data_IF_467595148286
#
_entry.id   IF_467595148286
#
_cell.length_a   1.000
_cell.length_b   1.000
_cell.length_c   1.000
_cell.angle_alpha   90.00
_cell.angle_beta   90.00
_cell.angle_gamma   90.00
#
_symmetry.space_group_name_H-M   'P 1'
#
loop_
_entity.id
_entity.type
_entity.pdbx_description
1 polymer ?
#
# COMPACT_ATOMS: atom_id res chain seq x y z
N UNK A 1 1.81 7.96 -16.51
CA UNK A 1 1.56 6.46 -16.45
C UNK A 1 2.29 6.05 -14.86
N UNK A 2 2.00 6.54 -13.92
CA UNK A 2 2.78 6.08 -12.78
C UNK A 2 2.16 4.95 -11.74
N UNK A 3 2.47 3.55 -12.74
CA UNK A 3 2.26 2.36 -11.99
C UNK A 3 3.61 1.89 -11.59
N UNK A 4 4.76 2.31 -11.56
CA UNK A 4 5.99 2.49 -11.17
C UNK A 4 5.79 3.11 -9.66
N UNK A 5 4.83 3.91 -9.21
CA UNK A 5 5.28 3.99 -8.07
C UNK A 5 4.17 3.40 -7.42
N UNK A 6 3.41 2.90 -7.80
CA UNK A 6 2.16 1.96 -7.20
C UNK A 6 2.78 0.42 -6.90
N UNK A 7 3.29 0.12 -7.75
CA UNK A 7 4.51 -1.15 -7.55
C UNK A 7 5.21 -1.20 -6.59
N UNK A 8 5.75 0.04 -6.73
CA UNK A 8 6.75 0.40 -5.40
C UNK A 8 6.32 0.58 -3.90
N UNK A 9 5.19 1.03 -4.14
CA UNK A 9 4.30 0.48 -2.52
C UNK A 9 3.79 -0.63 -2.30
N UNK A 10 3.72 -1.41 -3.65
CA UNK A 10 3.47 -2.38 -2.76
C UNK A 10 4.21 -3.25 -2.44
N UNK A 11 5.75 -3.38 -3.13
CA UNK A 11 6.70 -3.93 -2.68
C UNK A 11 7.10 -3.36 -1.19
N UNK A 12 6.72 -2.36 -1.25
CA UNK A 12 7.54 -1.72 0.36
C UNK A 12 6.53 -2.18 1.19
N UNK A 13 5.42 -2.11 1.11
CA UNK A 13 4.54 -3.04 2.05
C UNK A 13 4.29 -4.44 2.77
N UNK A 14 4.69 -5.36 1.24
CA UNK A 14 5.64 -6.43 1.28
C UNK A 14 6.86 -6.65 2.18
N UNK A 15 7.73 -5.79 1.76
CA UNK A 15 9.33 -5.79 2.63
C UNK A 15 9.11 -5.64 3.77
N UNK A 16 8.30 -4.50 4.13
CA UNK A 16 7.37 -4.14 5.98
C UNK A 16 7.03 -5.31 6.80
N UNK A 17 5.96 -6.52 5.64
CA UNK A 17 5.42 -7.43 6.21
C UNK A 17 6.26 -8.62 6.85
N UNK A 18 7.28 -8.84 5.83
CA UNK A 18 8.34 -9.63 6.04
C UNK A 18 9.45 -9.41 7.46
N UNK A 19 9.37 -8.11 7.41
CA UNK A 19 10.43 -7.60 8.74
C UNK A 19 9.70 -7.84 10.03
N UNK A 20 8.18 -7.23 9.90
CA UNK A 20 7.58 -7.52 11.20
C UNK A 20 7.46 -8.96 11.52
N UNK A 21 7.60 -9.89 10.49
CA UNK A 21 7.58 -11.03 10.73
C UNK A 21 8.64 -11.45 11.16
N UNK A 22 9.66 -11.91 10.82
CA UNK A 22 11.53 -11.90 10.90
C UNK A 22 11.48 -11.63 12.24
N UNK A 23 11.65 -9.84 12.11
CA UNK A 23 12.50 -9.59 13.18
C UNK A 23 11.49 -9.08 14.64
N UNK A 24 9.83 -9.14 14.30
CA UNK A 24 8.81 -8.74 15.69
C UNK A 24 8.00 -9.87 15.98
N UNK A 25 8.17 -10.90 14.70
CA UNK A 25 6.97 -11.82 15.21
C UNK A 25 5.86 -11.74 15.42
N UNK A 26 5.47 -10.53 14.37
CA UNK A 26 4.56 -9.96 14.36
C UNK A 26 3.64 -11.01 13.25
N UNK A 27 2.04 -11.22 13.74
CA UNK A 27 1.54 -12.70 12.86
C UNK A 27 0.60 -11.71 12.23
N UNK A 28 0.60 -10.72 11.20
CA UNK A 28 -0.35 -10.35 10.04
C UNK A 28 -0.76 -11.31 9.33
N UNK A 29 -2.34 -11.01 9.39
CA UNK A 29 -3.23 -12.00 8.26
C UNK A 29 -3.15 -11.09 7.25
N UNK A 30 -3.27 -11.79 5.80
CA UNK A 30 -3.43 -10.98 4.77
C UNK A 30 -4.46 -9.74 4.95
N UNK A 31 -5.77 -9.83 5.72
CA UNK A 31 -6.26 -8.95 5.54
C UNK A 31 -5.73 -7.32 6.44
N UNK A 32 -5.30 -7.65 7.44
CA UNK A 32 -4.50 -6.70 7.42
C UNK A 32 -2.90 -5.76 7.61
N UNK A 33 -2.41 -7.08 6.29
CA UNK A 33 -1.22 -6.56 5.22
C UNK A 33 -2.04 -5.53 4.21
N UNK A 34 -3.46 -5.95 4.01
CA UNK A 34 -4.08 -5.07 2.79
C UNK A 34 -4.68 -3.72 3.47
N UNK A 35 -4.90 -3.65 4.50
CA UNK A 35 -5.50 -2.47 5.02
C UNK A 35 -4.11 -1.80 5.65
N UNK A 36 -3.40 -2.27 5.67
CA UNK A 36 -1.55 -1.53 5.61
C UNK A 36 -1.26 -1.13 4.76
N UNK A 37 -1.33 -1.88 3.77
CA UNK A 37 -1.09 -1.52 1.75
C UNK A 37 -1.89 0.05 2.00
N UNK A 38 -3.37 -0.08 2.04
CA UNK A 38 -4.04 0.92 1.53
C UNK A 38 -3.73 1.69 2.51
N UNK A 39 -3.70 1.89 3.85
CA UNK A 39 -3.10 3.27 4.69
C UNK A 39 -1.94 3.87 3.43
N UNK A 40 -0.78 2.91 3.49
CA UNK A 40 0.34 3.20 2.90
C UNK A 40 -0.20 4.47 1.05
N UNK A 41 -0.81 3.46 0.83
CA UNK A 41 -1.51 3.70 -0.96
C UNK A 41 -1.57 5.34 -0.28
N UNK A 42 -2.66 5.39 0.36
CA UNK A 42 -3.10 6.88 0.56
C UNK A 42 -2.28 7.83 1.12
N UNK A 43 -1.17 7.39 2.37
CA UNK A 43 -0.08 8.72 2.54
C UNK A 43 0.79 8.81 1.29
N UNK A 44 0.86 8.34 0.31
CA UNK A 44 1.36 8.49 -0.94
C UNK A 44 0.27 8.85 -2.22
N UNK A 45 -0.06 9.14 -1.62
CA UNK A 45 -1.12 9.71 -2.63
C UNK A 45 -1.04 11.55 -2.48
N UNK A 46 -0.78 12.03 -1.32
CA UNK A 46 -1.00 13.30 -1.08
C UNK A 46 0.38 13.65 -1.15
N UNK A 47 1.69 12.40 -1.86
CA UNK A 47 2.52 13.28 -2.82
C UNK A 47 2.69 13.25 -4.35
N UNK A 48 1.73 13.02 -4.67
CA UNK A 48 1.14 12.76 -6.14
C UNK A 48 0.94 14.61 -6.53
N UNK A 49 1.18 14.72 -7.86
CA UNK A 49 0.85 15.90 -8.27
C UNK A 49 -0.82 16.21 -8.20
N UNK A 50 -1.79 17.31 -8.06
CA UNK A 50 -2.77 17.67 -7.67
C UNK A 50 -3.54 16.90 -9.52
N UNK A 51 -3.12 17.10 -10.14
CA UNK A 51 -3.53 16.41 -11.45
C UNK A 51 -3.50 14.56 -11.41
N UNK A 52 -3.14 14.23 -10.62
CA UNK A 52 -2.98 12.60 -10.18
C UNK A 52 -3.43 12.33 -9.09
N UNK A 53 -3.90 12.97 -8.38
CA UNK A 53 -4.56 12.73 -6.83
C UNK A 53 -5.94 11.64 -6.75
N UNK A 54 -6.81 11.56 -8.05
CA UNK A 54 -7.60 10.17 -8.25
C UNK A 54 -7.16 9.07 -9.09
N UNK A 55 -5.59 8.99 -8.78
CA UNK A 55 -4.98 7.59 -8.94
C UNK A 55 -4.95 7.31 -8.12
N UNK A 56 -4.58 8.13 -6.58
CA UNK A 56 -4.66 7.87 -5.19
C UNK A 56 -5.45 7.10 -4.48
N UNK A 57 -6.87 7.44 -4.98
CA UNK A 57 -8.13 7.32 -4.65
C UNK A 57 -8.22 5.70 -5.42
N UNK A 58 -7.72 5.56 -6.33
CA UNK A 58 -8.04 4.43 -7.41
C UNK A 58 -7.31 3.66 -6.89
N UNK A 59 -6.05 3.93 -6.57
CA UNK A 59 -4.91 2.64 -5.82
C UNK A 59 -5.75 2.11 -4.21
N UNK A 60 -6.51 3.16 -3.38
CA UNK A 60 -6.98 2.46 -2.33
C UNK A 60 -8.26 1.68 -2.59
N UNK A 61 -9.19 2.42 -3.79
CA UNK A 61 -10.20 1.03 -3.82
C UNK A 61 -9.57 -0.17 -4.43
N UNK A 62 -8.59 -0.03 -5.64
CA UNK A 62 -7.99 -1.89 -5.15
C UNK A 62 -7.76 -2.42 -4.16
N UNK A 63 -7.06 -1.78 -3.40
CA UNK A 63 -6.84 -2.56 -2.13
C UNK A 63 -8.22 -2.88 -1.45
N UNK A 64 -9.43 -2.10 -1.04
CA UNK A 64 -10.33 -2.03 -0.73
C UNK A 64 -11.34 -3.29 -1.10
N UNK A 65 -10.62 -3.56 -2.49
CA UNK A 65 -11.48 -5.10 -3.71
C UNK A 65 -11.54 -5.74 -2.76
N UNK A 66 -9.52 -5.98 -2.80
CA UNK A 66 -8.98 -7.29 -2.27
C UNK A 66 -8.77 -7.96 -1.17
N UNK A 67 -9.56 -6.88 0.01
CA UNK A 67 -9.84 -7.32 1.39
C UNK A 67 -10.97 -8.27 1.93
#
# INVERSE_FOLDING_TARGET
MHYDTFILVCCWSLWKRRNGITFRQETMTLRHTLQECKREAKTWSCRLPCTEQSLGDHWCNLFSLAM
#
